data_IF_928365020999
#
_entry.id   IF_928365020999
#
_cell.length_a   1.000
_cell.length_b   1.000
_cell.length_c   1.000
_cell.angle_alpha   90.00
_cell.angle_beta   90.00
_cell.angle_gamma   90.00
#
_symmetry.space_group_name_H-M   'P 1'
#
loop_
_entity.id
_entity.type
_entity.pdbx_description
1 polymer ?
#
# COMPACT_ATOMS: atom_id res chain seq x y z
N UNK A 1 -58.84 33.95 10.37
CA UNK A 1 -57.33 34.36 9.82
C UNK A 1 -56.38 33.52 10.16
N UNK A 2 -56.34 32.81 11.46
CA UNK A 2 -55.17 32.15 12.04
C UNK A 2 -55.17 30.42 11.94
N UNK A 3 -56.27 29.87 11.29
CA UNK A 3 -56.32 28.58 10.94
C UNK A 3 -55.62 27.89 10.08
N UNK A 4 -55.23 28.45 9.13
CA UNK A 4 -54.72 28.38 8.01
C UNK A 4 -53.13 28.07 7.67
N UNK A 5 -52.38 28.60 8.93
CA UNK A 5 -51.10 29.04 9.19
C UNK A 5 -50.81 27.62 10.18
N UNK A 6 -51.28 26.96 10.60
CA UNK A 6 -50.89 25.36 11.14
C UNK A 6 -51.22 24.34 9.80
N UNK A 7 -51.72 24.42 8.99
CA UNK A 7 -51.83 23.08 8.47
C UNK A 7 -50.76 23.39 7.28
N UNK A 8 -49.62 24.18 7.08
CA UNK A 8 -48.66 24.30 6.18
C UNK A 8 -47.41 23.77 7.23
N UNK A 9 -47.65 24.32 8.57
CA UNK A 9 -45.85 23.32 9.12
C UNK A 9 -45.78 22.12 9.39
N UNK A 10 -47.08 21.68 9.13
CA UNK A 10 -47.46 19.74 9.24
C UNK A 10 -47.30 19.06 8.37
N UNK A 11 -47.06 19.32 7.01
CA UNK A 11 -46.92 18.75 6.02
C UNK A 11 -45.64 18.27 5.14
N UNK A 12 -44.80 18.89 5.86
CA UNK A 12 -43.17 19.07 5.59
C UNK A 12 -42.43 18.34 6.81
N UNK A 13 -42.62 17.65 7.48
CA UNK A 13 -41.94 16.42 8.08
C UNK A 13 -42.24 14.81 8.35
N UNK A 14 -43.37 14.77 6.94
CA UNK A 14 -43.64 13.89 6.44
C UNK A 14 -43.43 13.02 5.17
N UNK A 15 -42.01 13.38 4.37
CA UNK A 15 -41.67 13.33 3.65
C UNK A 15 -39.95 12.06 3.98
N UNK A 16 -40.02 10.89 4.98
CA UNK A 16 -38.47 10.36 4.51
C UNK A 16 -38.27 10.82 3.52
N UNK A 17 -37.29 11.65 2.96
CA UNK A 17 -36.79 10.99 1.77
C UNK A 17 -36.03 9.77 2.20
N UNK A 18 -36.15 8.91 1.10
CA UNK A 18 -35.50 7.52 1.23
C UNK A 18 -34.12 8.40 0.46
N UNK A 19 -33.26 8.85 1.23
CA UNK A 19 -32.05 8.98 1.23
C UNK A 19 -31.39 7.64 1.05
N UNK A 20 -31.10 7.44 -0.41
CA UNK A 20 -30.46 6.38 -1.05
C UNK A 20 -28.83 6.41 -0.24
N UNK A 21 -28.95 5.76 0.42
CA UNK A 21 -27.59 6.16 1.83
C UNK A 21 -26.85 4.30 1.02
N UNK A 22 -25.82 4.86 0.44
CA UNK A 22 -25.11 3.96 0.31
C UNK A 22 -24.41 3.51 1.02
N UNK A 23 -23.49 2.02 1.02
CA UNK A 23 -22.79 1.47 2.32
C UNK A 23 -22.65 2.32 3.45
N UNK A 24 -22.99 1.39 4.24
CA UNK A 24 -23.47 2.07 6.00
C UNK A 24 -22.04 1.71 5.87
N UNK A 25 -21.54 3.09 7.62
CA UNK A 25 -20.15 3.14 7.59
C UNK A 25 -19.34 1.66 7.92
N UNK A 26 -20.68 1.18 8.95
CA UNK A 26 -20.15 -0.46 9.26
C UNK A 26 -19.55 -0.72 8.17
N UNK A 27 -20.00 -1.16 6.72
CA UNK A 27 -19.39 -1.86 5.67
C UNK A 27 -18.56 -1.58 5.17
N UNK A 28 -18.43 -0.13 4.93
CA UNK A 28 -17.24 0.43 4.83
C UNK A 28 -16.08 0.32 5.85
N UNK A 29 -16.29 0.24 6.60
CA UNK A 29 -15.43 -0.29 7.94
C UNK A 29 -14.44 -1.59 7.69
N UNK A 30 -15.21 -2.62 7.13
CA UNK A 30 -14.91 -3.96 6.69
C UNK A 30 -13.74 -3.97 5.43
N UNK A 31 -14.22 -3.10 4.60
CA UNK A 31 -13.47 -3.14 3.37
C UNK A 31 -11.92 -2.85 3.83
N UNK A 32 -11.08 -4.10 3.23
CA UNK A 32 -9.65 -3.37 3.65
C UNK A 32 -8.94 -4.77 3.11
N UNK A 33 -7.31 -4.65 3.61
CA UNK A 33 -6.44 -5.59 3.15
C UNK A 33 -5.85 -6.06 4.39
N UNK A 34 -5.73 -7.53 4.43
CA UNK A 34 -4.90 -8.30 5.12
C UNK A 34 -3.90 -8.76 4.68
N UNK A 35 -2.75 -7.97 4.90
CA UNK A 35 -1.26 -8.68 3.96
C UNK A 35 -1.05 -10.13 3.87
N UNK A 36 -1.00 -10.80 2.79
CA UNK A 36 -0.26 -12.35 2.96
C UNK A 36 0.75 -12.67 2.53
N UNK A 37 1.89 -11.88 3.07
CA UNK A 37 2.82 -12.21 2.29
C UNK A 37 3.45 -12.99 2.18
N UNK A 38 4.22 -14.06 1.23
CA UNK A 38 4.82 -15.38 1.07
C UNK A 38 3.44 -15.93 0.59
N UNK A 39 2.03 -15.70 0.82
CA UNK A 39 0.98 -16.59 0.05
C UNK A 39 1.26 -17.12 -1.51
N UNK A 40 0.90 -18.16 -1.54
CA UNK A 40 0.55 -18.46 -3.70
C UNK A 40 -0.58 -17.59 -4.06
N UNK A 41 -0.69 -17.02 -4.92
CA UNK A 41 -1.40 -16.42 -5.46
C UNK A 41 -1.69 -17.22 -7.25
N UNK A 42 -2.73 -17.94 -7.06
CA UNK A 42 -2.68 -18.57 -8.44
C UNK A 42 -4.51 -18.63 -9.20
N UNK A 43 -4.42 -18.38 -10.37
CA UNK A 43 -5.58 -18.43 -10.98
C UNK A 43 -5.53 -19.52 -12.09
N UNK A 44 -6.66 -19.86 -12.40
CA UNK A 44 -6.53 -21.02 -13.59
C UNK A 44 -7.43 -20.94 -14.53
N UNK A 45 -8.55 -20.30 -14.09
CA UNK A 45 -9.42 -20.07 -14.34
C UNK A 45 -10.31 -18.65 -14.64
N UNK A 46 -9.20 -18.09 -15.21
CA UNK A 46 -9.18 -16.60 -15.59
C UNK A 46 -9.24 -15.71 -17.31
N UNK A 47 -10.15 -15.32 -17.87
CA UNK A 47 -9.82 -15.23 -19.43
C UNK A 47 -9.62 -13.48 -19.35
N UNK A 48 -8.98 -13.31 -20.72
CA UNK A 48 -8.93 -12.14 -21.23
C UNK A 48 -10.35 -11.14 -21.95
N UNK A 49 -9.96 -10.22 -22.76
CA UNK A 49 -11.02 -9.20 -23.24
C UNK A 49 -11.14 -10.18 -24.17
N UNK A 50 -10.60 -10.38 -25.15
CA UNK A 50 -10.81 -11.96 -26.45
C UNK A 50 -11.40 -12.92 -26.01
N UNK A 51 -11.44 -13.37 -24.30
CA UNK A 51 -12.15 -14.58 -24.17
C UNK A 51 -10.90 -15.79 -24.12
N UNK A 52 -9.82 -15.76 -24.63
CA UNK A 52 -8.91 -16.61 -24.10
C UNK A 52 -8.16 -16.78 -22.54
N UNK A 53 -8.13 -18.03 -22.49
CA UNK A 53 -7.41 -18.49 -21.17
C UNK A 53 -6.21 -17.87 -20.61
N UNK A 54 -6.03 -17.60 -19.61
CA UNK A 54 -5.20 -16.37 -18.72
C UNK A 54 -5.27 -16.91 -18.08
N UNK A 55 -3.59 -17.81 -17.04
CA UNK A 55 -3.79 -17.85 -15.59
C UNK A 55 -3.08 -16.74 -14.74
N UNK A 56 -3.10 -16.72 -13.89
CA UNK A 56 -2.23 -16.08 -12.79
C UNK A 56 -1.19 -17.51 -12.02
N UNK A 57 0.35 -17.14 -11.77
CA UNK A 57 1.00 -16.28 -12.25
C UNK A 57 1.24 -16.38 -13.89
N UNK A 58 1.52 -14.77 -14.70
CA UNK A 58 1.50 -14.80 -16.08
C UNK A 58 2.16 -15.95 -17.14
N UNK A 59 3.51 -15.41 -16.78
CA UNK A 59 4.50 -16.09 -17.38
C UNK A 59 5.27 -17.26 -16.47
N UNK A 60 5.16 -16.77 -15.15
CA UNK A 60 6.20 -17.58 -14.19
C UNK A 60 7.64 -17.16 -14.16
N UNK A 61 8.11 -16.43 -14.97
CA UNK A 61 9.58 -16.49 -15.06
C UNK A 61 9.80 -14.37 -14.97
N UNK A 62 8.77 -13.95 -14.77
CA UNK A 62 8.72 -12.61 -13.95
C UNK A 62 7.73 -12.21 -13.25
N UNK A 63 7.90 -10.87 -11.96
CA UNK A 63 7.11 -10.62 -11.22
C UNK A 63 5.72 -10.13 -11.88
N UNK A 64 4.66 -10.33 -11.44
CA UNK A 64 2.91 -9.99 -11.86
C UNK A 64 2.32 -9.26 -11.00
N UNK A 65 1.86 -8.27 -11.30
CA UNK A 65 1.59 -6.94 -10.43
C UNK A 65 0.34 -7.04 -10.91
N UNK A 66 -0.29 -7.16 -9.76
CA UNK A 66 -1.80 -6.80 -10.25
C UNK A 66 -2.98 -6.16 -9.40
N UNK A 67 -3.46 -5.72 -10.17
CA UNK A 67 -4.62 -4.52 -9.96
C UNK A 67 -6.06 -4.62 -9.79
N UNK A 68 -7.20 -4.86 -8.68
CA UNK A 68 -8.38 -5.45 -8.57
C UNK A 68 -8.68 -4.08 -9.28
N UNK A 69 -9.91 -3.93 -10.18
CA UNK A 69 -11.30 -2.96 -10.01
C UNK A 69 -12.38 -3.62 -10.23
N UNK A 70 -13.19 -2.72 -10.26
CA UNK A 70 -14.63 -2.86 -10.82
C UNK A 70 -14.92 -2.48 -12.18
N UNK A 71 -15.05 -3.07 -13.33
CA UNK A 71 -14.87 -2.39 -14.84
C UNK A 71 -16.18 -1.48 -14.99
N UNK A 72 -17.13 -1.32 -14.25
CA UNK A 72 -18.39 -0.05 -14.60
C UNK A 72 -18.10 0.21 -12.81
N UNK A 73 -16.96 0.64 -12.14
CA UNK A 73 -16.97 1.95 -11.34
C UNK A 73 -17.00 3.32 -11.65
N UNK A 74 -17.83 4.34 -11.27
CA UNK A 74 -17.57 5.18 -12.07
C UNK A 74 -17.20 6.17 -11.49
N UNK A 75 -16.55 6.10 -10.12
CA UNK A 75 -15.90 6.99 -8.97
C UNK A 75 -14.00 6.40 -9.02
N UNK A 76 -13.86 5.26 -8.92
CA UNK A 76 -12.30 5.66 -8.59
C UNK A 76 -11.60 4.57 -9.16
N UNK A 77 -11.98 3.44 -10.31
CA UNK A 77 -11.28 2.41 -10.05
C UNK A 77 -10.42 2.68 -11.60
N UNK A 78 -11.03 3.22 -12.15
CA UNK A 78 -10.83 4.08 -13.54
C UNK A 78 -9.24 4.93 -13.25
N UNK A 79 -9.57 5.89 -12.00
CA UNK A 79 -8.91 6.86 -11.99
C UNK A 79 -7.44 6.17 -11.13
N UNK A 80 -7.82 4.80 -10.10
CA UNK A 80 -6.77 4.17 -9.75
C UNK A 80 -5.78 3.18 -10.32
N UNK A 81 -6.31 3.05 -12.00
CA UNK A 81 -5.38 2.45 -12.99
C UNK A 81 -4.93 3.42 -14.02
N UNK A 82 -5.43 4.60 -14.17
CA UNK A 82 -4.46 5.44 -14.58
C UNK A 82 -3.48 5.90 -13.80
N UNK A 83 -3.71 6.06 -12.62
CA UNK A 83 -2.77 6.38 -11.56
C UNK A 83 -1.52 5.42 -11.80
N UNK A 84 -1.92 4.13 -11.50
CA UNK A 84 -1.09 3.29 -11.81
C UNK A 84 0.12 3.39 -12.95
N UNK A 85 -0.47 3.23 -13.99
CA UNK A 85 -0.14 3.74 -15.62
C UNK A 85 0.42 4.24 -15.68
N UNK A 86 0.27 5.69 -15.10
CA UNK A 86 1.08 6.71 -14.84
C UNK A 86 2.29 6.73 -13.75
N UNK A 87 2.01 6.32 -12.79
CA UNK A 87 3.23 5.96 -12.15
C UNK A 87 4.47 4.70 -12.91
N UNK A 88 4.31 4.71 -13.30
CA UNK A 88 4.65 3.39 -14.03
C UNK A 88 5.27 3.66 -15.68
N UNK A 89 4.54 4.62 -15.75
CA UNK A 89 5.00 5.11 -17.23
C UNK A 89 6.56 6.01 -16.83
N UNK A 90 6.79 6.70 -15.72
CA UNK A 90 8.01 7.55 -15.24
C UNK A 90 9.11 5.81 -14.84
N UNK A 91 9.36 4.57 -15.26
CA UNK A 91 9.84 4.01 -14.89
C UNK A 91 10.91 3.42 -16.46
N UNK A 92 11.98 3.01 -16.31
CA UNK A 92 12.46 2.34 -17.55
C UNK A 92 11.91 0.68 -17.45
N UNK A 93 11.80 0.45 -16.76
CA UNK A 93 10.82 -0.95 -16.45
C UNK A 93 9.85 -0.81 -17.47
N UNK A 94 9.87 -2.12 -18.26
CA UNK A 94 8.23 -2.43 -19.19
C UNK A 94 7.31 -3.73 -19.10
N UNK A 95 6.35 -3.35 -18.99
CA UNK A 95 5.90 -4.39 -18.82
C UNK A 95 5.57 -5.38 -19.68
N UNK A 96 5.23 -6.90 -19.66
CA UNK A 96 5.55 -7.79 -20.84
C UNK A 96 7.25 -7.88 -20.82
N UNK A 97 7.80 -6.67 -20.58
CA UNK A 97 9.47 -7.11 -21.16
C UNK A 97 9.74 -7.55 -19.77
N UNK A 98 9.66 -6.85 -18.63
CA UNK A 98 10.58 -7.35 -17.27
C UNK A 98 9.09 -7.56 -16.03
N UNK A 99 8.05 -7.48 -16.11
CA UNK A 99 7.38 -8.15 -15.28
C UNK A 99 5.82 -8.00 -16.03
N UNK A 100 4.99 -8.43 -15.83
CA UNK A 100 3.62 -8.80 -16.00
C UNK A 100 2.85 -7.78 -15.20
N UNK A 101 1.87 -6.98 -16.31
CA UNK A 101 0.63 -6.25 -15.78
C UNK A 101 -0.93 -6.96 -15.30
N UNK A 102 -1.31 -7.25 -15.13
CA UNK A 102 -2.42 -7.91 -15.13
C UNK A 102 -3.84 -6.78 -14.04
N UNK A 103 -4.91 -6.44 -14.94
CA UNK A 103 -5.91 -5.59 -14.02
C UNK A 103 -7.07 -6.76 -14.22
N UNK A 104 -7.94 -7.22 -12.87
CA UNK A 104 -8.81 -8.32 -12.74
C UNK A 104 -10.13 -7.00 -12.04
N UNK A 105 -10.81 -8.12 -13.00
CA UNK A 105 -12.22 -7.40 -12.28
C UNK A 105 -12.76 -8.34 -11.74
N UNK A 106 -13.62 -7.45 -10.78
CA UNK A 106 -13.85 -7.82 -9.41
C UNK A 106 -15.56 -8.06 -9.32
N UNK A 107 -16.22 -7.86 -10.42
CA UNK A 107 -17.61 -7.63 -10.36
C UNK A 107 -17.91 -9.49 -11.44
N UNK A 108 -17.95 -10.79 -11.06
CA UNK A 108 -18.68 -11.61 -12.17
C UNK A 108 -19.80 -11.63 -12.48
N UNK A 109 -20.19 -10.27 -12.93
CA UNK A 109 -20.99 -9.97 -13.47
C UNK A 109 -20.81 -9.76 -14.91
N UNK A 110 -19.59 -8.73 -15.11
CA UNK A 110 -18.86 -7.72 -15.81
C UNK A 110 -18.18 -9.32 -17.02
N UNK A 111 -19.12 -8.49 -18.07
CA UNK A 111 -18.75 -9.64 -19.29
C UNK A 111 -17.37 -9.11 -20.19
N UNK A 112 -17.34 -9.58 -21.45
CA UNK A 112 -16.39 -8.83 -22.31
C UNK A 112 -16.63 -7.92 -22.59
N UNK A 113 -17.69 -6.76 -22.45
CA UNK A 113 -18.36 -5.71 -23.34
C UNK A 113 -17.06 -4.87 -22.25
N UNK A 114 -17.57 -4.78 -20.66
CA UNK A 114 -17.02 -4.01 -19.67
C UNK A 114 -15.92 -4.23 -19.61
N UNK A 115 -15.06 -5.43 -19.35
CA UNK A 115 -13.82 -5.32 -19.91
C UNK A 115 -13.12 -4.83 -21.08
N UNK A 116 -13.60 -4.74 -22.52
CA UNK A 116 -13.20 -3.69 -23.11
C UNK A 116 -13.17 -2.53 -23.64
N UNK A 117 -14.52 -2.08 -22.96
CA UNK A 117 -14.21 -0.22 -22.65
C UNK A 117 -13.70 -0.30 -21.67
N UNK A 118 -13.41 -0.87 -20.26
CA UNK A 118 -12.48 -0.06 -19.45
C UNK A 118 -10.99 -0.37 -19.98
N UNK A 119 -10.83 -1.17 -20.60
CA UNK A 119 -9.14 -1.36 -21.74
C UNK A 119 -9.02 -0.11 -22.59
N UNK A 120 -10.66 0.25 -23.22
CA UNK A 120 -10.44 1.44 -24.25
C UNK A 120 -10.29 2.89 -23.20
N UNK A 121 -10.61 2.82 -22.14
CA UNK A 121 -10.68 4.01 -21.83
C UNK A 121 -9.59 4.60 -20.75
N UNK A 122 -9.21 3.29 -20.18
CA UNK A 122 -7.94 3.78 -19.12
C UNK A 122 -6.14 3.17 -19.65
N UNK A 123 -6.06 2.31 -20.81
CA UNK A 123 -4.83 1.42 -21.16
C UNK A 123 -4.63 2.46 -22.23
N UNK A 124 -3.45 3.15 -22.53
CA UNK A 124 -3.22 4.05 -23.51
C UNK A 124 -2.92 2.80 -24.66
N UNK A 125 -3.08 3.22 -25.66
CA UNK A 125 -2.85 2.48 -26.90
C UNK A 125 -1.64 2.77 -27.73
N UNK A 126 -0.53 2.25 -26.91
CA UNK A 126 1.08 2.63 -26.72
C UNK A 126 2.02 1.12 -26.84
N UNK A 127 2.48 0.67 -27.71
CA UNK A 127 3.84 -0.42 -27.39
C UNK A 127 3.91 -0.79 -26.06
N UNK A 128 3.96 0.30 -25.46
CA UNK A 128 4.36 -0.21 -23.88
C UNK A 128 3.66 -0.59 -23.32
N UNK A 129 2.04 -0.72 -23.62
CA UNK A 129 1.04 -1.09 -22.62
C UNK A 129 0.20 -2.12 -23.47
N UNK A 130 0.73 -2.52 -24.61
CA UNK A 130 0.22 -4.02 -25.53
C UNK A 130 0.02 -5.33 -24.51
N UNK A 131 0.93 -5.60 -23.80
CA UNK A 131 0.93 -6.46 -22.58
C UNK A 131 0.35 -6.33 -21.52
N UNK A 132 -0.24 -5.72 -21.33
CA UNK A 132 -1.62 -5.78 -20.23
C UNK A 132 -2.67 -6.49 -20.03
N UNK A 133 -2.87 -6.94 -19.17
CA UNK A 133 -3.88 -8.09 -19.51
C UNK A 133 -4.92 -7.20 -18.35
N UNK A 134 -6.12 -7.15 -19.03
CA UNK A 134 -7.33 -7.10 -18.41
C UNK A 134 -8.15 -8.47 -18.45
N UNK A 135 -8.43 -9.12 -17.07
CA UNK A 135 -9.05 -10.55 -16.94
C UNK A 135 -9.99 -10.25 -16.02
N UNK A 136 -10.62 -11.32 -16.39
CA UNK A 136 -12.08 -11.74 -15.19
C UNK A 136 -12.30 -12.93 -15.53
N UNK A 137 -12.95 -13.25 -13.87
CA UNK A 137 -13.20 -14.55 -13.51
C UNK A 137 -14.48 -15.14 -13.73
N UNK A 138 -15.01 -16.13 -12.98
CA UNK A 138 -16.49 -16.57 -12.61
C UNK A 138 -15.98 -16.13 -10.74
N UNK A 139 -17.64 -16.15 -10.57
CA UNK A 139 -17.39 -15.67 -8.83
C UNK A 139 -16.85 -16.50 -7.96
N UNK A 140 -16.54 -17.85 -8.17
CA UNK A 140 -15.47 -18.72 -7.34
C UNK A 140 -14.27 -17.96 -7.33
N UNK A 141 -13.90 -18.06 -8.44
CA UNK A 141 -12.11 -17.89 -8.85
C UNK A 141 -11.91 -16.47 -8.78
N UNK A 142 -12.90 -15.57 -8.73
CA UNK A 142 -12.30 -13.65 -7.79
C UNK A 142 -12.87 -14.24 -6.29
N UNK A 143 -13.58 -14.89 -6.04
CA UNK A 143 -13.80 -14.92 -4.40
C UNK A 143 -12.33 -15.38 -3.79
N UNK A 144 -12.23 -16.78 -4.60
CA UNK A 144 -10.79 -17.31 -3.91
C UNK A 144 -9.61 -16.20 -4.17
N UNK A 145 -9.60 -15.86 -5.63
CA UNK A 145 -8.33 -14.40 -5.33
C UNK A 145 -8.21 -13.55 -4.36
N UNK A 146 -9.46 -12.91 -3.92
CA UNK A 146 -9.54 -12.04 -2.61
C UNK A 146 -9.50 -12.57 -1.55
N UNK A 147 -9.89 -13.59 -1.11
CA UNK A 147 -9.48 -14.22 0.09
C UNK A 147 -8.11 -14.67 0.14
N UNK A 148 -7.22 -14.93 -1.24
CA UNK A 148 -5.69 -15.40 -0.78
C UNK A 148 -5.10 -14.15 -0.64
N UNK A 149 -5.46 -12.98 -1.81
CA UNK A 149 -4.66 -12.08 -1.33
C UNK A 149 -5.15 -11.72 -0.43
N UNK A 150 -6.37 -11.45 0.86
CA UNK A 150 -6.28 -10.85 2.00
C UNK A 150 -7.70 -9.75 1.24
N UNK A 151 -8.09 -9.66 0.43
CA UNK A 151 -8.72 -8.28 0.19
C UNK A 151 -10.39 -8.59 0.76
N UNK A 152 -10.54 -7.54 1.56
CA UNK A 152 -12.35 -7.41 1.73
C UNK A 152 -12.94 -6.77 1.07
N UNK A 153 -13.88 -6.58 0.38
CA UNK A 153 -14.50 -5.58 -0.44
C UNK A 153 -16.32 -6.11 0.12
N UNK A 154 -16.91 -5.12 -0.02
CA UNK A 154 -18.34 -4.58 0.38
C UNK A 154 -19.12 -4.25 -0.71
N UNK A 155 -20.41 -4.82 -1.06
CA UNK A 155 -20.86 -4.81 -2.83
C UNK A 155 -21.79 -3.47 -2.29
N UNK A 156 -22.18 -2.08 -2.63
CA UNK A 156 -23.19 -1.23 -2.98
C UNK A 156 -24.21 -1.17 -4.01
N UNK A 157 -25.07 -2.29 -3.01
CA UNK A 157 -26.68 -2.42 -4.03
C UNK A 157 -27.21 -1.08 -4.48
N UNK A 158 -26.65 -0.27 -4.20
CA UNK A 158 -27.69 1.52 -4.75
C UNK A 158 -26.86 1.50 -5.69
N UNK A 159 -25.54 1.51 -6.15
CA UNK A 159 -24.92 1.98 -7.07
C UNK A 159 -24.27 0.12 -8.00
N UNK A 160 -24.65 -0.72 -7.62
CA UNK A 160 -24.28 -2.04 -8.43
C UNK A 160 -22.88 -1.54 -8.51
N UNK A 161 -22.28 -1.61 -7.61
CA UNK A 161 -20.31 -1.03 -7.25
C UNK A 161 -19.82 -1.75 -6.36
N UNK A 162 -18.91 -2.32 -6.31
CA UNK A 162 -17.94 -2.82 -5.34
C UNK A 162 -16.80 -1.66 -4.39
N UNK A 163 -17.19 -1.31 -3.05
CA UNK A 163 -16.33 -1.12 -2.71
C UNK A 163 -14.98 -1.69 -1.78
N UNK A 164 -13.58 -1.42 -2.46
CA UNK A 164 -12.68 -2.33 -2.17
C UNK A 164 -11.47 -1.41 -2.40
N UNK A 165 -10.77 -1.89 -1.48
CA UNK A 165 -9.25 -0.78 -0.93
C UNK A 165 -8.72 -0.45 -2.30
N UNK A 166 -7.84 0.36 -2.51
CA UNK A 166 -6.70 0.33 -3.35
C UNK A 166 -5.34 -0.34 -3.20
N UNK A 167 -5.37 -1.17 -3.60
CA UNK A 167 -3.87 -1.88 -3.25
C UNK A 167 -3.49 -2.84 -4.38
N UNK A 168 -2.33 -2.62 -5.33
CA UNK A 168 -2.12 -3.31 -6.20
C UNK A 168 -0.99 -4.52 -5.34
N UNK A 169 -1.37 -5.69 -5.67
CA UNK A 169 -0.89 -7.06 -5.41
C UNK A 169 1.09 -7.14 -6.10
N UNK A 170 1.89 -7.59 -5.24
CA UNK A 170 2.68 -7.50 -6.41
C UNK A 170 3.34 -9.46 -5.77
N UNK A 171 3.04 -10.21 -7.12
CA UNK A 171 4.08 -11.25 -7.04
C UNK A 171 5.37 -11.18 -7.35
N UNK A 172 5.80 -12.07 -6.65
CA UNK A 172 7.56 -12.61 -7.32
C UNK A 172 7.04 -13.82 -8.82
N UNK A 173 8.31 -14.62 -9.35
CA UNK A 173 8.19 -15.28 -10.48
C UNK A 173 7.67 -16.66 -9.77
N UNK A 174 7.60 -17.12 -8.51
CA UNK A 174 7.09 -18.59 -8.06
C UNK A 174 5.69 -18.26 -7.94
N UNK A 175 5.09 -16.63 -8.53
CA UNK A 175 3.79 -16.48 -8.19
C UNK A 175 2.99 -16.37 -6.39
N UNK A 176 4.36 -16.03 -5.51
CA UNK A 176 4.22 -15.81 -4.32
C UNK A 176 3.86 -14.03 -3.94
N UNK A 177 2.54 -13.78 -2.76
CA UNK A 177 2.63 -12.38 -2.32
C UNK A 177 4.30 -11.79 -1.86
N UNK A 178 4.82 -10.93 -2.40
CA UNK A 178 5.83 -9.85 -2.34
C UNK A 178 5.34 -8.85 -1.46
N UNK A 179 4.63 -8.10 -2.17
CA UNK A 179 4.03 -6.84 -1.55
C UNK A 179 2.86 -6.09 -1.68
N UNK A 180 2.08 -5.24 -1.21
CA UNK A 180 1.35 -5.00 -1.79
C UNK A 180 1.46 -3.08 -1.59
N UNK A 181 1.48 -2.29 -2.75
CA UNK A 181 2.22 -1.22 -3.49
C UNK A 181 0.48 -0.58 -3.36
N UNK A 182 0.30 0.08 -2.59
CA UNK A 182 -1.19 1.43 -3.51
C UNK A 182 -0.49 2.35 -3.90
N UNK A 183 -1.00 2.54 -5.55
CA UNK A 183 -0.91 2.97 -6.49
C UNK A 183 -1.23 4.75 -6.82
N UNK A 184 -1.89 5.23 -5.26
CA UNK A 184 -1.92 6.53 -4.90
C UNK A 184 -1.17 7.19 -4.08
N UNK A 185 -0.35 6.63 -3.10
CA UNK A 185 0.47 6.60 -1.99
C UNK A 185 2.13 6.67 -2.87
N UNK A 186 2.28 5.50 -3.35
CA UNK A 186 3.58 4.91 -4.09
C UNK A 186 4.14 5.86 -4.97
N UNK A 187 5.08 6.23 -5.23
CA UNK A 187 6.24 6.81 -5.90
C UNK A 187 6.89 5.97 -6.79
N UNK A 188 7.10 6.59 -8.01
CA UNK A 188 7.80 5.58 -9.33
C UNK A 188 9.09 4.84 -8.68
N UNK A 189 10.11 5.56 -7.76
CA UNK A 189 10.93 4.36 -7.32
C UNK A 189 10.72 3.32 -6.39
N UNK A 190 9.24 3.42 -5.69
CA UNK A 190 8.75 2.61 -4.77
C UNK A 190 8.63 1.42 -5.29
N UNK A 191 7.99 1.39 -6.87
CA UNK A 191 7.48 0.21 -7.98
C UNK A 191 8.88 0.08 -8.37
N UNK A 192 9.73 0.97 -8.68
CA UNK A 192 10.94 0.65 -9.46
C UNK A 192 11.68 -0.80 -8.51
N UNK A 193 12.04 -0.41 -7.14
CA UNK A 193 12.47 -0.91 -6.72
C UNK A 193 11.50 -2.35 -5.62
N UNK A 194 10.10 -2.14 -6.05
CA UNK A 194 9.31 -3.52 -5.54
C UNK A 194 9.44 -4.39 -6.60
N UNK A 195 9.20 -4.24 -7.78
CA UNK A 195 9.54 -5.05 -8.94
C UNK A 195 10.68 -5.54 -9.00
N UNK A 196 11.90 -5.25 -9.07
CA UNK A 196 13.31 -5.31 -8.79
C UNK A 196 13.59 -6.25 -7.75
N UNK A 197 12.71 -6.07 -6.78
CA UNK A 197 13.14 -6.99 -5.50
C UNK A 197 12.25 -8.63 -5.58
N UNK A 198 10.92 -8.17 -6.40
CA UNK A 198 10.16 -9.33 -6.33
C UNK A 198 11.15 -10.22 -7.95
N UNK A 199 11.57 -9.52 -8.38
CA UNK A 199 12.29 -10.05 -9.60
C UNK A 199 13.60 -10.99 -9.30
N UNK A 200 13.99 -11.03 -8.44
CA UNK A 200 14.96 -11.82 -7.26
C UNK A 200 16.63 -11.73 -8.42
N UNK A 201 16.76 -10.48 -8.83
CA UNK A 201 17.89 -10.55 -9.52
C UNK A 201 17.82 -10.49 -11.41
N UNK A 202 16.57 -10.66 -11.53
CA UNK A 202 16.62 -10.83 -12.88
C UNK A 202 15.59 -9.41 -13.65
N UNK A 203 15.25 -8.68 -12.98
CA UNK A 203 14.82 -7.49 -12.97
C UNK A 203 15.53 -5.93 -12.23
N UNK A 204 15.57 -5.31 -13.27
CA UNK A 204 16.30 -3.87 -13.01
C UNK A 204 17.66 -3.93 -13.11
N UNK A 205 18.51 -3.10 -13.00
CA UNK A 205 19.75 -2.48 -13.20
C UNK A 205 20.77 -2.85 -11.73
N UNK A 206 22.28 -2.80 -11.90
CA UNK A 206 22.84 -2.97 -10.80
C UNK A 206 22.74 -1.61 -9.86
N UNK A 207 22.66 -1.09 -10.18
CA UNK A 207 22.25 0.55 -9.41
C UNK A 207 20.66 0.02 -8.06
N UNK A 208 19.72 -0.25 -9.07
CA UNK A 208 18.96 -1.00 -8.25
C UNK A 208 18.82 -1.18 -6.96
N UNK A 209 20.03 -2.79 -7.45
CA UNK A 209 20.23 -3.48 -6.38
C UNK A 209 20.47 -2.79 -5.51
N UNK A 210 21.66 -2.10 -5.84
CA UNK A 210 22.56 -1.16 -4.56
C UNK A 210 21.49 -0.11 -3.72
N UNK A 211 20.64 0.43 -4.83
CA UNK A 211 19.40 0.78 -4.03
C UNK A 211 18.81 0.12 -2.81
N UNK A 212 18.36 -0.91 -3.21
CA UNK A 212 17.49 -1.91 -2.54
C UNK A 212 18.33 -2.11 -0.84
N UNK A 213 19.89 -2.13 -0.79
CA UNK A 213 20.67 -2.01 0.13
C UNK A 213 20.75 -0.59 1.10
N UNK A 214 20.52 0.59 0.40
CA UNK A 214 20.09 1.85 0.96
C UNK A 214 18.57 2.36 1.45
N UNK A 215 18.00 1.43 1.10
CA UNK A 215 16.71 1.96 1.01
C UNK A 215 15.78 0.44 1.68
N UNK A 216 15.03 0.43 2.72
CA UNK A 216 14.25 -0.11 3.12
C UNK A 216 12.99 -0.14 3.18
N UNK A 217 11.95 -1.35 2.88
CA UNK A 217 10.15 -1.13 2.67
C UNK A 217 9.64 -0.81 3.97
N UNK A 218 8.88 0.19 3.94
CA UNK A 218 8.01 0.38 5.07
C UNK A 218 6.57 -0.27 4.74
N UNK A 219 6.36 -1.32 5.58
CA UNK A 219 4.72 -2.07 5.49
C UNK A 219 3.44 -1.29 5.74
N UNK A 220 3.69 -0.20 6.37
CA UNK A 220 2.10 0.56 7.15
C UNK A 220 2.38 1.39 5.44
N UNK A 221 3.30 2.16 4.96
CA UNK A 221 2.80 2.92 3.90
C UNK A 221 2.92 2.73 2.89
N UNK A 222 3.57 0.95 2.79
CA UNK A 222 3.75 0.54 0.91
C UNK A 222 4.94 1.58 -0.14
N UNK A 223 5.69 1.87 1.07
CA UNK A 223 6.90 2.76 0.06
C UNK A 223 7.93 2.24 0.58
N UNK A 224 8.99 2.48 0.06
CA UNK A 224 10.72 2.51 0.52
C UNK A 224 11.19 3.43 0.98
N UNK A 225 12.04 3.58 2.50
CA UNK A 225 12.46 4.88 2.90
C UNK A 225 14.08 4.92 3.22
N UNK A 226 14.33 5.60 3.12
CA UNK A 226 16.30 5.53 3.44
C UNK A 226 17.03 4.33 4.78
N UNK A 227 17.08 3.39 4.48
CA UNK A 227 16.99 2.75 5.89
C UNK A 227 18.54 3.24 6.62
N UNK A 228 19.81 3.60 5.69
CA UNK A 228 20.76 3.82 6.49
C UNK A 228 20.78 5.32 6.92
N UNK A 229 19.80 6.20 6.44
CA UNK A 229 20.00 7.28 7.20
C UNK A 229 18.98 7.09 8.76
N UNK A 230 18.06 6.27 8.58
CA UNK A 230 17.63 5.47 9.91
C UNK A 230 18.58 4.90 10.65
N UNK A 231 19.45 4.13 10.41
CA UNK A 231 20.77 3.21 10.86
C UNK A 231 21.46 4.44 12.05
N UNK A 232 22.33 5.43 10.90
CA UNK A 232 22.85 6.32 10.87
C UNK A 232 21.92 7.36 12.15
N UNK A 233 20.94 7.24 12.39
CA UNK A 233 20.66 8.34 12.67
C UNK A 233 20.63 8.30 14.21
N UNK A 234 20.04 6.78 14.28
CA UNK A 234 19.99 5.95 15.85
C UNK A 234 21.27 6.08 16.63
N UNK A 235 22.47 5.24 15.06
CA UNK A 235 23.60 5.40 15.55
C UNK A 235 24.42 6.35 16.47
N UNK A 236 24.28 7.35 15.45
CA UNK A 236 24.61 8.62 15.57
C UNK A 236 24.31 9.58 16.91
N UNK A 237 23.10 9.18 17.56
CA UNK A 237 22.52 9.53 18.51
C UNK A 237 22.40 8.72 19.70
N UNK A 238 22.88 7.43 19.66
CA UNK A 238 23.17 6.69 20.55
C UNK A 238 24.89 6.96 20.99
N UNK A 239 25.91 7.47 20.05
CA UNK A 239 27.06 7.49 20.42
C UNK A 239 27.09 9.25 21.58
N UNK A 240 26.30 10.06 20.89
CA UNK A 240 26.56 11.01 21.64
C UNK A 240 25.36 11.61 23.20
N UNK A 241 24.57 10.33 23.31
CA UNK A 241 24.02 10.12 24.45
C UNK A 241 25.30 9.21 25.10
N UNK A 242 25.60 8.29 24.84
CA UNK A 242 27.15 7.75 25.74
C UNK A 242 28.45 8.48 26.23
N UNK A 243 28.55 9.68 25.24
CA UNK A 243 29.02 10.81 25.40
C UNK A 243 29.04 11.85 26.59
N UNK A 244 27.60 11.89 26.19
CA UNK A 244 26.65 13.08 27.40
C UNK A 244 27.21 12.45 28.75
N UNK A 245 26.48 11.02 28.69
CA UNK A 245 26.51 10.16 29.86
C UNK A 245 27.69 10.13 30.70
N UNK A 246 29.14 9.71 29.94
CA UNK A 246 30.04 9.63 29.80
C UNK A 246 30.39 11.11 31.22
N UNK A 247 30.56 12.01 30.37
CA UNK A 247 30.81 13.10 30.55
C UNK A 247 29.66 13.35 32.06
N UNK A 248 28.78 13.40 32.13
CA UNK A 248 28.03 13.61 33.35
C UNK A 248 28.48 13.21 34.37
N UNK A 249 28.63 11.64 34.17
CA UNK A 249 29.21 10.62 35.42
C UNK A 249 30.66 11.55 35.78
N UNK A 250 31.34 11.88 34.59
CA UNK A 250 32.70 12.04 35.23
C UNK A 250 32.10 13.32 36.09
N UNK A 251 31.75 14.37 35.46
CA UNK A 251 31.21 15.77 36.58
C UNK A 251 30.93 15.68 37.77
N UNK A 252 29.51 14.44 37.88
CA UNK A 252 29.19 14.04 38.98
C UNK A 252 30.24 13.56 39.92
N UNK A 253 31.02 12.45 40.06
CA UNK A 253 32.40 12.31 40.33
C UNK A 253 32.99 13.20 41.08
N UNK A 254 33.56 14.28 39.78
CA UNK A 254 34.38 15.35 40.81
C UNK A 254 34.23 16.20 41.98
N UNK A 255 32.33 16.38 41.87
CA UNK A 255 31.54 17.25 42.36
C UNK A 255 31.37 16.86 44.05
N UNK A 256 31.58 15.26 43.78
CA UNK A 256 31.40 14.43 45.09
C UNK A 256 32.51 14.26 45.80
N UNK A 257 33.98 13.86 44.91
CA UNK A 257 34.87 14.32 45.48
C UNK A 257 35.62 15.36 45.86
N UNK A 258 35.27 16.44 45.54
CA UNK A 258 35.09 17.93 46.51
C UNK A 258 34.89 18.40 47.57
N UNK A 259 33.66 17.77 47.46
CA UNK A 259 32.84 17.82 48.86
C UNK A 259 33.16 16.53 49.87
N UNK A 260 33.99 15.72 49.90
CA UNK A 260 34.95 15.29 50.70
C UNK A 260 36.49 15.98 51.34
N UNK A 261 36.94 16.55 50.81
CA UNK A 261 38.29 17.20 50.42
C UNK A 261 37.91 18.71 51.44
N UNK A 262 36.65 19.47 51.29
CA UNK A 262 36.46 20.31 52.03
C UNK A 262 36.17 20.29 52.94
N UNK A 263 35.07 18.55 53.92
CA UNK A 263 34.74 18.52 54.79
C UNK A 263 35.79 17.76 55.79
N UNK A 264 36.96 17.43 55.11
CA UNK A 264 38.40 16.92 55.74
C UNK A 264 38.67 17.74 55.90
N UNK A 265 39.39 18.82 55.36
CA UNK A 265 39.95 20.09 55.36
C UNK A 265 39.44 20.76 57.17
N UNK A 266 38.10 20.80 57.16
CA UNK A 266 37.00 21.70 58.57
C UNK A 266 38.03 20.73 59.69
N UNK A 267 37.58 19.33 59.36
CA UNK A 267 38.33 18.84 60.60
C UNK A 267 39.35 18.53 61.48
N UNK A 268 40.80 19.12 60.17
CA UNK A 268 42.06 19.45 60.53
C UNK A 268 42.27 20.67 61.15
N UNK A 269 41.45 21.67 60.95
CA UNK A 269 41.68 22.80 61.18
C UNK A 269 40.88 22.96 62.98
N UNK A 270 39.76 22.61 63.45
CA UNK A 270 39.41 22.60 64.66
C UNK A 270 40.41 21.70 65.48
N UNK A 271 41.61 20.62 65.21
CA UNK A 271 42.31 20.46 66.31
C UNK A 271 43.33 20.88 66.42
N UNK A 272 43.78 21.23 65.75
CA UNK A 272 44.82 22.59 65.73
C UNK A 272 44.52 23.95 66.78
N UNK A 273 43.63 24.12 67.10
CA UNK A 273 43.43 25.26 67.59
C UNK A 273 43.03 25.10 69.22
N UNK A 274 43.19 23.86 70.02
CA UNK A 274 43.25 23.51 70.77
C UNK A 274 44.00 23.58 71.95
#
# INVERSE_FOLDING_TARGET
>A
MRSFALALSICLAALPGIALAGLAKSEIDTVGVTKRIGAPLKADHLVDIQGEPAPLPASGDKPDLILFVDFTCETSCGVSADALLSRLSGLTLKPGDDFDLSIIGLDPKDGQAEAKTFAEEHIPKTERWQAVRVLRGDKSEIAHLLDTAGIRISYDKERDQFAHPTAAVLLDKAGEIRRYVDPFASEPLDFRLALTDAGDGSVGSLGDRLFLLCYGWNPATGTYSPLIARILTISSSLSVAAIAALVLTLLWRERRGKGRESAGRESSGRESAA
#
